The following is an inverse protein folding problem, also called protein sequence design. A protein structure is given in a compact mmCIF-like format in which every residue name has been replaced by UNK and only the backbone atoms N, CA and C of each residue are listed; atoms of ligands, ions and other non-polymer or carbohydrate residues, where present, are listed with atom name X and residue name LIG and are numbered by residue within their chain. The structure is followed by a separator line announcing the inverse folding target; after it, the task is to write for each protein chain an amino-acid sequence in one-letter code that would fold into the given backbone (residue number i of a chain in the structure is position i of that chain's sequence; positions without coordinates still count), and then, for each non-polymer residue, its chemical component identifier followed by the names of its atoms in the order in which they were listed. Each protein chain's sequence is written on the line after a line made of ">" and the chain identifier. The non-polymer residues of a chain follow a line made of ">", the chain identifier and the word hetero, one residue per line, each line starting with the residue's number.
data_IF_927631503219
#
_entry.id   IF_927631503219
#
_cell.length_a   1.000
_cell.length_b   1.000
_cell.length_c   1.000
_cell.angle_alpha   90.00
_cell.angle_beta   90.00
_cell.angle_gamma   90.00
#
_symmetry.space_group_name_H-M   'P 1'
#
loop_
_entity.id
_entity.type
_entity.pdbx_description
1 polymer ?
#
# COMPACT_ATOMS: atom_id res chain seq x y z
N UNK A 1 -37.88 49.17 -26.21
CA UNK A 1 -38.40 47.80 -26.37
C UNK A 1 -37.79 46.68 -25.32
N UNK A 2 -39.00 46.33 -24.43
CA UNK A 2 -39.12 45.87 -23.11
C UNK A 2 -40.03 43.95 -23.51
N UNK A 3 -38.84 43.65 -23.09
CA UNK A 3 -39.60 42.26 -23.18
C UNK A 3 -38.25 41.16 -22.08
N UNK A 4 -38.54 41.54 -20.52
CA UNK A 4 -39.08 40.29 -19.60
C UNK A 4 -38.19 39.08 -19.27
N UNK A 5 -38.28 39.01 -18.01
CA UNK A 5 -37.34 38.17 -17.19
C UNK A 5 -38.15 36.88 -17.07
N UNK A 6 -37.25 35.83 -17.34
CA UNK A 6 -37.96 34.49 -17.39
C UNK A 6 -37.94 33.86 -15.90
N UNK A 7 -38.75 33.35 -15.28
CA UNK A 7 -39.48 32.77 -14.17
C UNK A 7 -39.15 31.20 -14.02
N UNK A 8 -38.05 31.31 -13.40
CA UNK A 8 -37.86 29.66 -13.28
C UNK A 8 -39.00 29.30 -11.75
N UNK A 9 -39.71 28.31 -12.08
CA UNK A 9 -40.16 27.75 -10.92
C UNK A 9 -39.50 26.95 -9.96
N UNK A 10 -39.55 26.84 -8.49
CA UNK A 10 -38.99 26.01 -7.67
C UNK A 10 -39.71 24.37 -7.36
N UNK A 11 -39.70 23.15 -7.73
CA UNK A 11 -40.09 22.15 -6.93
C UNK A 11 -39.61 21.70 -6.20
N UNK A 12 -40.20 21.92 -5.12
CA UNK A 12 -40.32 21.19 -3.63
C UNK A 12 -40.73 20.11 -4.02
N UNK A 13 -39.96 18.28 -3.90
CA UNK A 13 -39.79 17.45 -3.78
C UNK A 13 -39.47 16.89 -2.34
N UNK A 14 -40.55 16.90 -1.14
CA UNK A 14 -40.28 16.28 -0.25
C UNK A 14 -40.32 14.85 -0.05
N UNK A 15 -38.77 14.45 0.16
CA UNK A 15 -38.46 12.68 0.20
C UNK A 15 -38.29 12.04 1.39
N UNK A 16 -39.26 12.12 2.78
CA UNK A 16 -38.83 11.40 3.74
C UNK A 16 -38.31 9.80 3.37
N UNK A 17 -37.67 9.33 3.32
CA UNK A 17 -36.94 7.91 3.70
C UNK A 17 -36.05 8.02 4.57
N UNK A 18 -36.29 8.03 5.90
CA UNK A 18 -35.27 7.11 7.02
C UNK A 18 -35.52 6.04 6.89
N UNK A 19 -34.42 5.74 6.21
CA UNK A 19 -34.13 3.65 6.08
C UNK A 19 -32.83 3.77 6.92
N UNK A 20 -33.11 2.87 8.14
CA UNK A 20 -32.20 1.96 8.86
C UNK A 20 -31.16 1.14 8.46
N UNK A 21 -30.37 1.35 8.03
CA UNK A 21 -29.59 0.27 7.29
C UNK A 21 -28.44 -0.20 8.34
N UNK A 22 -28.75 -0.95 9.49
CA UNK A 22 -27.63 -1.31 10.12
C UNK A 22 -27.22 -2.19 9.33
N UNK A 23 -26.38 -2.17 8.80
CA UNK A 23 -25.30 -3.21 7.61
C UNK A 23 -24.40 -3.38 8.91
N UNK A 24 -24.27 -4.44 9.24
CA UNK A 24 -23.51 -5.49 9.93
C UNK A 24 -22.06 -5.23 9.09
N UNK A 25 -21.38 -4.21 9.12
CA UNK A 25 -19.74 -4.40 8.04
C UNK A 25 -19.38 -6.02 8.93
N UNK A 26 -19.37 -6.73 8.34
CA UNK A 26 -18.13 -7.49 8.34
C UNK A 26 -17.39 -7.41 7.62
N UNK A 27 -16.22 -6.46 7.55
CA UNK A 27 -14.99 -6.49 7.27
C UNK A 27 -14.76 -7.61 7.31
N UNK A 28 -14.48 -8.32 6.22
CA UNK A 28 -13.99 -9.89 5.98
C UNK A 28 -12.05 -9.04 5.94
N UNK A 29 -11.60 -9.65 6.89
CA UNK A 29 -10.01 -9.47 7.18
C UNK A 29 -9.48 -10.61 6.63
N UNK A 30 -9.97 -10.61 5.52
CA UNK A 30 -9.36 -11.98 4.70
C UNK A 30 -9.31 -11.65 3.26
N UNK A 31 -7.25 -11.09 2.86
CA UNK A 31 -7.59 -10.24 1.83
C UNK A 31 -6.12 -10.13 2.19
N UNK A 32 -5.52 -10.21 2.90
CA UNK A 32 -3.42 -9.90 2.88
C UNK A 32 -3.05 -11.09 3.37
N UNK A 33 -3.52 -12.18 3.76
CA UNK A 33 -2.98 -13.42 4.07
C UNK A 33 -2.71 -14.32 2.86
N UNK A 34 -2.77 -14.28 1.77
CA UNK A 34 -3.14 -15.31 1.00
C UNK A 34 -1.99 -14.94 -0.40
N UNK A 35 -1.09 -14.67 -0.22
CA UNK A 35 0.00 -14.51 -1.15
C UNK A 35 1.27 -14.92 -0.91
N UNK A 36 1.49 -15.54 0.40
CA UNK A 36 3.30 -16.06 0.42
C UNK A 36 3.00 -17.64 0.71
N UNK A 37 2.02 -18.38 -0.12
CA UNK A 37 2.05 -19.72 -0.19
C UNK A 37 1.88 -20.21 -1.41
N UNK A 38 2.89 -20.21 -2.11
CA UNK A 38 2.90 -20.61 -3.73
C UNK A 38 4.25 -20.62 -4.65
N UNK A 39 5.35 -21.29 -4.01
CA UNK A 39 6.24 -21.84 -4.53
C UNK A 39 6.55 -22.82 -3.66
N UNK A 40 6.13 -24.19 -4.33
CA UNK A 40 5.90 -25.58 -3.56
C UNK A 40 6.08 -26.42 -4.97
N UNK A 41 7.19 -26.02 -5.88
CA UNK A 41 7.00 -27.30 -7.15
C UNK A 41 7.29 -28.35 -6.71
N UNK A 42 6.68 -29.31 -6.45
CA UNK A 42 7.20 -30.55 -6.99
C UNK A 42 8.02 -31.20 -7.74
N UNK A 43 9.36 -31.24 -7.41
CA UNK A 43 10.63 -31.82 -8.06
C UNK A 43 11.19 -32.58 -7.00
N UNK A 44 11.97 -33.80 -7.06
CA UNK A 44 12.34 -34.65 -6.34
C UNK A 44 13.92 -34.29 -5.75
N UNK A 45 13.66 -34.28 -4.52
CA UNK A 45 15.07 -34.70 -3.63
C UNK A 45 15.86 -36.15 -3.60
N UNK A 46 17.19 -35.55 -4.07
CA UNK A 46 18.31 -36.69 -3.69
C UNK A 46 18.62 -36.69 -1.74
N UNK A 47 18.51 -37.84 -1.60
CA UNK A 47 18.73 -37.99 -0.33
C UNK A 47 20.33 -37.22 0.16
N UNK A 48 20.44 -35.87 0.82
CA UNK A 48 22.03 -35.76 1.91
C UNK A 48 21.33 -36.81 3.41
N UNK A 49 21.93 -37.50 3.80
CA UNK A 49 22.08 -38.28 5.33
C UNK A 49 23.38 -36.79 5.86
N UNK A 50 22.46 -36.50 7.05
CA UNK A 50 23.27 -35.52 7.85
C UNK A 50 22.30 -36.24 9.37
N UNK A 51 23.50 -36.67 10.21
CA UNK A 51 23.08 -37.05 11.54
C UNK A 51 22.43 -36.02 12.32
N UNK A 52 21.90 -35.95 13.58
CA UNK A 52 21.83 -35.23 14.68
C UNK A 52 22.70 -35.46 15.65
N UNK A 53 23.43 -34.20 16.38
CA UNK A 53 24.42 -33.99 17.39
C UNK A 53 23.31 -33.99 18.55
N UNK A 54 22.82 -34.61 19.20
CA UNK A 54 22.33 -34.00 20.97
C UNK A 54 23.23 -33.49 21.21
N UNK A 55 22.38 -32.17 22.25
CA UNK A 55 23.31 -31.43 22.84
C UNK A 55 21.81 -30.65 24.06
N UNK A 56 21.38 -31.67 24.70
CA UNK A 56 20.35 -31.28 25.90
C UNK A 56 20.80 -30.28 26.92
N UNK A 57 20.44 -29.53 27.50
CA UNK A 57 20.36 -28.65 28.65
C UNK A 57 20.12 -29.16 29.77
N UNK A 58 20.22 -30.01 30.71
CA UNK A 58 19.71 -30.32 31.96
C UNK A 58 19.33 -28.97 32.86
N UNK A 59 17.84 -28.98 33.04
CA UNK A 59 17.35 -28.08 33.49
C UNK A 59 17.26 -28.74 34.96
N UNK A 60 17.74 -27.84 36.20
CA UNK A 60 17.75 -27.91 37.12
C UNK A 60 16.05 -27.23 38.03
N UNK A 61 15.91 -28.58 38.73
CA UNK A 61 14.02 -28.12 39.59
C UNK A 61 14.61 -27.15 40.40
N UNK A 62 14.20 -25.94 40.19
CA UNK A 62 14.35 -24.73 41.46
C UNK A 62 12.55 -24.96 42.14
N UNK A 63 12.84 -25.36 43.79
CA UNK A 63 11.59 -25.51 44.15
C UNK A 63 10.86 -24.70 45.27
N UNK A 64 10.50 -23.62 44.52
CA UNK A 64 9.88 -22.68 44.89
C UNK A 64 9.19 -21.59 43.68
N UNK A 65 7.43 -22.44 43.68
CA UNK A 65 6.59 -22.56 43.15
C UNK A 65 5.57 -21.57 44.06
N UNK A 66 5.05 -19.83 44.11
CA UNK A 66 4.41 -19.60 45.10
C UNK A 66 2.59 -19.89 44.65
N UNK A 67 2.35 -20.24 45.53
CA UNK A 67 0.72 -20.66 45.25
C UNK A 67 0.08 -19.74 43.97
N UNK A 68 -0.29 -20.26 43.67
CA UNK A 68 -1.44 -19.59 41.95
C UNK A 68 -2.11 -19.49 42.57
N UNK A 69 -2.50 -18.27 42.87
CA UNK A 69 -3.75 -17.39 43.14
C UNK A 69 -4.89 -17.38 42.20
N UNK A 70 -6.18 -17.74 42.99
CA UNK A 70 -7.79 -18.10 42.18
C UNK A 70 -7.29 -17.45 40.49
N UNK A 71 -7.87 -17.56 39.70
CA UNK A 71 -7.92 -16.58 38.72
C UNK A 71 -9.60 -15.74 38.41
N UNK A 72 -9.01 -14.76 38.49
CA UNK A 72 -9.64 -13.16 38.81
C UNK A 72 -10.53 -13.45 37.52
N UNK A 73 -11.99 -13.45 37.64
CA UNK A 73 -12.64 -13.32 36.38
C UNK A 73 -12.83 -12.26 35.91
N UNK A 74 -11.85 -11.32 35.06
CA UNK A 74 -11.83 -10.20 34.25
C UNK A 74 -13.54 -10.25 33.47
N UNK A 75 -14.48 -9.37 34.13
CA UNK A 75 -15.39 -9.22 32.68
C UNK A 75 -14.80 -8.37 31.81
N UNK A 76 -14.89 -9.09 30.57
CA UNK A 76 -14.18 -8.35 28.90
C UNK A 76 -14.90 -7.39 28.73
N UNK A 77 -14.79 -6.04 29.11
CA UNK A 77 -15.48 -4.74 28.92
C UNK A 77 -15.63 -5.00 26.79
N UNK A 78 -16.94 -5.17 26.50
CA UNK A 78 -17.52 -4.99 25.22
C UNK A 78 -16.32 -3.67 24.27
N UNK A 79 -16.41 -4.28 23.14
CA UNK A 79 -15.51 -3.16 22.60
C UNK A 79 -16.07 -1.84 22.78
N UNK A 80 -15.77 -0.83 22.44
CA UNK A 80 -16.88 0.49 22.08
C UNK A 80 -16.45 0.64 20.21
N UNK A 81 -17.89 0.99 19.68
CA UNK A 81 -18.01 1.10 18.48
C UNK A 81 -17.48 1.32 17.62
N UNK A 82 -16.81 1.27 16.90
CA UNK A 82 -15.64 2.31 16.06
C UNK A 82 -15.67 3.70 15.89
N UNK A 83 -15.03 4.61 15.54
CA UNK A 83 -15.54 5.57 14.89
C UNK A 83 -15.98 5.79 13.39
N UNK A 84 -17.41 6.16 13.08
CA UNK A 84 -17.31 6.34 11.63
C UNK A 84 -16.03 7.57 11.13
N UNK A 85 -15.92 6.50 9.19
CA UNK A 85 -15.31 7.75 8.83
C UNK A 85 -15.31 9.34 9.01
N UNK A 86 -14.39 10.64 8.89
CA UNK A 86 -15.23 11.67 8.47
C UNK A 86 -14.86 11.47 6.93
N UNK A 87 -14.93 12.83 6.25
CA UNK A 87 -15.26 13.46 5.30
C UNK A 87 -13.06 13.71 5.03
N UNK A 88 -12.59 14.18 5.80
CA UNK A 88 -11.02 14.10 5.78
C UNK A 88 -10.18 12.64 5.53
N UNK A 89 -10.93 11.65 6.01
CA UNK A 89 -10.81 10.26 5.79
C UNK A 89 -10.84 9.96 4.56
N UNK A 90 -11.70 10.15 4.05
CA UNK A 90 -12.25 10.05 2.50
C UNK A 90 -11.14 11.08 1.54
N UNK A 91 -11.16 12.37 2.18
CA UNK A 91 -10.22 12.62 1.15
C UNK A 91 -8.69 12.11 1.00
N UNK A 92 -8.13 11.80 1.74
CA UNK A 92 -6.92 10.91 2.18
C UNK A 92 -7.10 9.38 1.48
N UNK A 93 -8.26 8.94 1.69
CA UNK A 93 -8.29 7.49 1.30
C UNK A 93 -8.27 7.51 -0.32
N UNK A 94 -9.20 8.93 -0.99
CA UNK A 94 -9.25 9.18 -2.21
C UNK A 94 -7.70 9.39 -2.76
N UNK A 95 -6.24 10.50 -2.13
CA UNK A 95 -5.29 10.54 -2.55
C UNK A 95 -4.50 9.22 -2.89
N UNK A 96 -4.61 8.48 -1.98
CA UNK A 96 -4.13 6.74 -1.49
C UNK A 96 -4.66 6.10 -2.60
N UNK A 97 -6.00 6.50 -2.92
CA UNK A 97 -6.17 5.29 -4.09
C UNK A 97 -5.50 5.81 -5.66
N UNK A 98 -5.68 7.12 -5.52
CA UNK A 98 -5.10 7.93 -6.56
C UNK A 98 -3.84 7.61 -6.75
N UNK A 99 -2.63 7.71 -6.07
CA UNK A 99 -1.25 6.92 -6.33
C UNK A 99 -0.85 5.77 -6.29
N UNK A 100 -2.14 4.84 -6.05
CA UNK A 100 -2.51 3.21 -6.03
C UNK A 100 -2.34 3.23 -7.89
N UNK A 101 -3.07 4.12 -8.37
CA UNK A 101 -3.15 3.91 -9.73
C UNK A 101 -2.04 4.00 -10.24
N UNK A 102 -1.46 5.41 -9.61
CA UNK A 102 -0.04 5.66 -10.33
C UNK A 102 0.97 4.55 -10.46
N UNK A 103 0.77 3.53 -9.41
CA UNK A 103 1.76 2.66 -9.37
C UNK A 103 1.71 1.39 -10.03
N UNK A 104 0.20 1.04 -10.15
CA UNK A 104 -0.28 0.42 -11.18
C UNK A 104 0.01 0.33 -12.46
N UNK A 105 -0.11 2.01 -13.62
CA UNK A 105 -0.14 2.33 -14.13
C UNK A 105 1.58 2.03 -14.90
N UNK A 106 2.18 2.60 -13.63
CA UNK A 106 3.71 2.99 -13.80
C UNK A 106 4.42 1.43 -14.09
N UNK A 107 4.63 0.63 -13.26
CA UNK A 107 4.78 -0.92 -13.44
C UNK A 107 4.18 -1.56 -14.43
N UNK A 108 2.94 -1.55 -15.53
CA UNK A 108 2.68 -1.94 -16.25
C UNK A 108 3.46 -1.56 -17.24
N UNK A 109 3.46 -0.13 -17.42
CA UNK A 109 4.54 0.28 -18.62
C UNK A 109 5.82 -0.25 -18.50
N UNK A 110 6.27 -0.09 -17.22
CA UNK A 110 7.82 -0.76 -17.49
C UNK A 110 7.70 -2.55 -17.80
N UNK A 111 6.44 -3.27 -17.28
CA UNK A 111 6.46 -4.94 -18.15
C UNK A 111 6.43 -4.40 -19.86
N UNK A 112 5.24 -3.67 -20.26
CA UNK A 112 5.10 -3.31 -21.97
C UNK A 112 6.80 -2.75 -22.07
N UNK A 113 7.30 -1.84 -21.87
CA UNK A 113 9.02 -1.62 -22.32
C UNK A 113 9.08 -2.89 -22.68
N UNK A 114 9.54 -3.40 -21.22
CA UNK A 114 10.55 -4.70 -20.84
C UNK A 114 9.93 -5.88 -22.18
N UNK A 115 8.80 -6.08 -22.53
CA UNK A 115 8.42 -6.52 -23.40
C UNK A 115 8.47 -6.02 -25.02
N UNK A 116 8.82 -5.04 -25.10
CA UNK A 116 9.06 -4.57 -26.42
C UNK A 116 10.80 -4.51 -26.41
N UNK A 117 11.36 -4.74 -25.53
CA UNK A 117 12.83 -4.89 -25.48
C UNK A 117 13.67 -2.98 -25.26
N UNK A 118 12.44 -2.16 -25.20
CA UNK A 118 12.87 -0.73 -24.71
C UNK A 118 14.06 -0.56 -23.36
N UNK A 119 13.79 -1.51 -22.31
CA UNK A 119 14.78 -1.71 -21.28
C UNK A 119 16.33 -2.21 -21.21
N UNK A 120 16.50 -2.88 -22.61
CA UNK A 120 17.28 -4.19 -23.08
C UNK A 120 17.03 -5.58 -22.05
N UNK A 121 18.12 -6.29 -21.89
CA UNK A 121 17.99 -7.52 -21.09
C UNK A 121 17.35 -7.53 -20.10
N UNK A 122 16.44 -7.67 -19.57
CA UNK A 122 15.78 -7.92 -18.26
C UNK A 122 15.79 -9.27 -17.52
N UNK A 123 16.77 -9.08 -16.55
CA UNK A 123 17.00 -10.49 -15.73
C UNK A 123 15.14 -11.28 -15.10
N UNK A 124 14.86 -12.06 -15.53
CA UNK A 124 13.41 -13.11 -14.73
C UNK A 124 13.33 -12.57 -13.47
N UNK A 125 14.05 -12.28 -12.37
CA UNK A 125 13.43 -11.97 -11.33
C UNK A 125 13.38 -10.70 -11.42
N UNK A 126 13.87 -9.59 -12.20
CA UNK A 126 13.55 -8.37 -12.43
C UNK A 126 11.40 -8.08 -12.92
N UNK A 127 12.03 -9.06 -13.89
CA UNK A 127 10.30 -8.86 -13.91
C UNK A 127 9.06 -9.43 -13.30
N UNK A 128 9.70 -10.94 -12.63
CA UNK A 128 8.88 -11.21 -11.51
C UNK A 128 8.70 -10.41 -10.13
N UNK A 129 9.68 -9.74 -9.95
CA UNK A 129 8.92 -8.73 -9.02
C UNK A 129 8.38 -7.60 -9.38
N UNK A 130 8.34 -6.53 -10.26
CA UNK A 130 7.63 -6.23 -10.95
C UNK A 130 6.09 -6.42 -11.41
N UNK A 131 5.90 -7.92 -11.63
CA UNK A 131 4.63 -8.42 -11.78
C UNK A 131 4.01 -8.17 -10.41
N UNK A 132 5.16 -8.32 -9.28
CA UNK A 132 4.54 -8.46 -8.20
C UNK A 132 3.94 -7.62 -7.11
N UNK A 133 4.88 -6.38 -7.54
CA UNK A 133 4.46 -5.15 -7.10
C UNK A 133 3.72 -4.57 -7.74
N UNK A 134 3.18 -4.61 -8.62
CA UNK A 134 2.42 -4.15 -9.32
C UNK A 134 0.93 -4.65 -8.87
N UNK A 135 0.84 -6.08 -8.76
CA UNK A 135 -0.16 -7.10 -7.84
C UNK A 135 -0.80 -6.52 -6.58
N UNK A 136 0.71 -5.92 -5.76
CA UNK A 136 0.43 -5.65 -4.36
C UNK A 136 -0.24 -4.31 -4.67
N UNK A 137 -0.07 -3.40 -5.38
CA UNK A 137 -0.58 -2.08 -5.90
C UNK A 137 -1.90 -1.65 -6.18
N UNK A 138 -2.23 -2.91 -6.85
CA UNK A 138 -3.85 -3.23 -7.70
C UNK A 138 -4.98 -3.63 -6.26
N UNK A 139 -3.99 -4.69 -5.38
CA UNK A 139 -4.53 -5.12 -4.23
C UNK A 139 -4.73 -3.26 -3.47
N UNK A 140 -4.08 -2.91 -3.45
CA UNK A 140 -4.30 -2.08 -2.49
C UNK A 140 -5.41 -0.84 -2.58
N UNK A 141 -4.91 -0.36 -4.02
CA UNK A 141 -6.53 0.14 -5.29
C UNK A 141 -7.93 -0.26 -4.37
N UNK A 142 -7.77 -1.45 -4.88
CA UNK A 142 -9.07 -2.51 -4.63
C UNK A 142 -9.52 -2.11 -3.06
N UNK A 143 -8.53 -2.15 -2.36
CA UNK A 143 -9.20 -1.80 -0.78
C UNK A 143 -9.17 -0.54 -0.67
N UNK A 144 -8.48 0.57 -0.84
CA UNK A 144 -8.88 1.83 -0.79
C UNK A 144 -10.37 1.96 -1.46
N UNK A 145 -10.40 1.54 -3.02
CA UNK A 145 -11.57 1.87 -3.51
C UNK A 145 -12.92 1.29 -3.06
N UNK A 146 -12.28 0.07 -2.25
CA UNK A 146 -13.29 -0.83 -1.59
C UNK A 146 -14.34 0.04 -0.10
N UNK A 147 -13.30 0.76 0.59
CA UNK A 147 -13.63 1.82 1.06
C UNK A 147 -14.24 2.57 0.97
N UNK A 148 -13.35 3.82 0.21
CA UNK A 148 -14.51 4.85 -0.65
C UNK A 148 -15.74 4.93 -1.40
N UNK A 149 -15.89 3.14 -1.53
CA UNK A 149 -17.22 3.13 -1.86
C UNK A 149 -18.34 2.37 -0.73
N UNK A 150 -17.69 1.69 0.22
CA UNK A 150 -18.82 1.28 1.38
C UNK A 150 -19.25 2.97 2.08
N UNK A 151 -18.23 3.85 2.05
CA UNK A 151 -18.65 5.15 2.22
C UNK A 151 -19.47 5.90 1.75
N UNK A 152 -19.98 5.53 0.16
CA UNK A 152 -20.68 6.51 -0.63
C UNK A 152 -19.80 7.25 -1.40
N UNK A 153 -18.69 7.13 -1.42
CA UNK A 153 -17.86 7.74 -2.23
C UNK A 153 -17.88 7.31 -3.79
N UNK A 154 -17.38 7.77 -4.85
CA UNK A 154 -16.62 7.08 -6.42
C UNK A 154 -15.29 6.67 -5.80
N UNK A 155 -15.67 5.15 -6.58
CA UNK A 155 -13.92 4.65 -6.61
C UNK A 155 -13.29 5.57 -7.70
N UNK A 156 -11.61 5.77 -7.27
CA UNK A 156 -10.87 6.83 -7.77
C UNK A 156 -10.48 5.37 -9.50
N UNK A 157 -10.22 6.23 -9.99
CA UNK A 157 -9.92 5.29 -11.24
C UNK A 157 -8.26 5.91 -11.89
N UNK A 158 -7.68 6.97 -11.74
CA UNK A 158 -7.07 8.02 -12.31
C UNK A 158 -5.91 8.14 -11.19
N UNK A 159 -4.90 8.38 -11.79
CA UNK A 159 -3.69 9.12 -10.51
C UNK A 159 -3.97 10.72 -9.95
N UNK A 160 -2.77 11.23 -9.61
CA UNK A 160 -2.46 12.79 -9.31
C UNK A 160 -2.35 13.33 -10.89
N UNK A 161 -2.83 14.27 -11.83
CA UNK A 161 -2.46 14.27 -12.83
C UNK A 161 -1.17 15.05 -13.00
N UNK A 162 -0.64 15.56 -12.30
CA UNK A 162 0.24 16.78 -11.96
C UNK A 162 1.82 15.63 -11.81
N UNK A 163 1.50 14.39 -10.56
CA UNK A 163 2.59 13.74 -10.44
C UNK A 163 2.71 12.42 -11.72
N UNK A 164 1.35 12.19 -12.00
CA UNK A 164 1.19 11.61 -14.04
C UNK A 164 2.25 12.25 -14.89
N UNK A 165 2.06 13.19 -14.53
CA UNK A 165 2.65 14.23 -16.05
C UNK A 165 4.04 14.07 -15.62
N UNK A 166 4.51 13.97 -14.73
CA UNK A 166 6.19 14.18 -13.92
C UNK A 166 6.83 12.88 -14.30
N UNK A 167 5.81 11.49 -14.34
CA UNK A 167 6.15 10.09 -14.11
C UNK A 167 6.46 9.63 -15.15
N UNK A 168 5.54 10.18 -16.04
CA UNK A 168 5.59 10.56 -17.52
C UNK A 168 6.69 10.62 -18.36
N UNK A 169 7.04 11.58 -18.00
CA UNK A 169 8.36 12.56 -18.45
C UNK A 169 9.65 11.63 -18.11
N UNK A 170 9.66 11.36 -16.77
CA UNK A 170 11.10 10.82 -16.21
C UNK A 170 11.11 9.21 -17.06
N UNK A 171 9.56 8.56 -17.13
CA UNK A 171 9.69 7.38 -17.30
C UNK A 171 10.83 6.94 -19.16
N UNK A 172 9.89 8.24 -19.97
CA UNK A 172 9.97 8.40 -21.52
C UNK A 172 11.88 8.63 -20.99
N UNK A 173 12.31 8.87 -20.62
CA UNK A 173 13.92 9.02 -20.37
C UNK A 173 14.33 7.79 -20.21
N UNK A 174 14.10 6.68 -19.63
CA UNK A 174 14.16 5.64 -19.51
C UNK A 174 14.64 4.82 -20.14
N UNK A 175 15.78 4.04 -20.49
CA UNK A 175 16.36 3.24 -21.92
C UNK A 175 16.86 1.53 -21.14
N UNK A 176 17.31 1.62 -19.70
CA UNK A 176 17.57 0.35 -19.08
C UNK A 176 16.81 0.35 -18.07
N UNK A 177 17.14 -1.19 -17.52
CA UNK A 177 16.40 -1.65 -16.19
C UNK A 177 17.06 -1.41 -15.13
N UNK A 178 18.37 -0.26 -14.50
CA UNK A 178 18.67 0.76 -13.77
C UNK A 178 17.88 1.57 -13.70
N UNK A 179 17.51 2.88 -15.16
CA UNK A 179 16.58 3.69 -15.00
C UNK A 179 15.27 3.00 -14.61
N UNK A 180 14.79 2.29 -14.80
CA UNK A 180 13.11 1.99 -14.42
C UNK A 180 13.04 1.71 -13.16
N UNK A 181 14.36 1.13 -12.42
CA UNK A 181 14.51 0.67 -11.42
C UNK A 181 14.21 1.65 -10.27
N UNK A 182 15.56 2.72 -10.82
CA UNK A 182 15.63 4.05 -9.87
C UNK A 182 14.22 5.08 -9.78
N UNK A 183 13.29 5.37 -10.96
CA UNK A 183 12.12 5.31 -11.35
C UNK A 183 10.91 4.54 -10.34
N UNK A 184 11.14 3.68 -10.15
CA UNK A 184 10.51 3.25 -9.12
C UNK A 184 10.94 3.18 -7.84
N UNK A 185 12.17 3.46 -7.78
CA UNK A 185 12.63 3.65 -5.83
C UNK A 185 11.84 5.19 -5.45
N UNK A 186 11.85 5.82 -6.16
CA UNK A 186 11.31 7.09 -6.15
C UNK A 186 9.59 7.55 -5.73
N UNK A 187 9.04 6.40 -7.10
CA UNK A 187 7.84 6.38 -6.30
C UNK A 187 7.27 5.98 -5.08
N UNK A 188 8.26 4.46 -4.73
CA UNK A 188 8.14 3.50 -3.78
C UNK A 188 8.30 4.83 -2.25
N UNK A 189 9.22 5.38 -2.67
CA UNK A 189 9.42 6.43 -1.50
C UNK A 189 8.33 7.48 -1.33
N UNK A 190 7.72 7.88 -2.40
CA UNK A 190 6.58 9.04 -2.34
C UNK A 190 5.43 8.27 -1.94
N UNK A 191 5.25 7.13 -1.98
CA UNK A 191 4.20 6.05 -1.47
C UNK A 191 4.55 6.23 -0.39
N UNK A 192 5.01 5.50 0.62
CA UNK A 192 5.64 5.15 1.80
C UNK A 192 5.61 6.47 2.37
N UNK A 193 6.54 7.30 2.29
CA UNK A 193 6.15 8.90 2.72
C UNK A 193 5.01 9.42 3.21
N UNK A 194 3.99 9.31 2.09
CA UNK A 194 2.54 9.32 1.99
C UNK A 194 1.65 8.63 2.64
N UNK A 195 1.50 7.42 3.31
CA UNK A 195 1.44 6.61 4.09
C UNK A 195 1.61 6.79 5.61
N UNK A 196 2.89 7.17 5.64
CA UNK A 196 3.34 7.53 7.11
C UNK A 196 2.63 9.04 7.49
N UNK A 197 2.19 9.85 6.44
CA UNK A 197 1.87 10.84 6.56
C UNK A 197 -0.06 10.63 7.26
N UNK A 198 -0.57 9.75 5.99
CA UNK A 198 -1.92 9.59 6.35
C UNK A 198 -1.89 8.82 7.68
N UNK A 199 -1.47 7.95 7.67
CA UNK A 199 -1.61 7.58 9.20
C UNK A 199 -1.47 8.44 10.71
N UNK A 200 -0.82 9.63 10.49
CA UNK A 200 -1.16 10.41 11.36
C UNK A 200 -1.96 11.54 11.38
N UNK A 201 -3.47 11.33 10.18
CA UNK A 201 -3.99 12.28 10.07
C UNK A 201 -5.45 11.35 10.10
N UNK A 202 -5.33 10.33 9.70
CA UNK A 202 -6.57 9.13 9.55
C UNK A 202 -7.57 9.37 10.62
N UNK A 203 -8.59 9.30 11.12
CA UNK A 203 -9.45 9.19 12.68
C UNK A 203 -10.23 7.59 12.84
N UNK A 204 -10.74 7.60 11.41
CA UNK A 204 -10.97 6.26 11.34
C UNK A 204 -10.01 4.85 11.37
N UNK A 205 -10.46 4.25 12.66
CA UNK A 205 -9.61 2.65 12.63
C UNK A 205 -9.24 2.00 11.90
N UNK A 206 -10.48 1.75 10.56
CA UNK A 206 -10.38 1.01 9.42
C UNK A 206 -9.28 1.53 8.68
N UNK A 207 -9.35 2.70 8.55
CA UNK A 207 -8.75 3.53 7.77
C UNK A 207 -7.26 3.53 7.83
N UNK A 208 -6.85 4.02 9.40
CA UNK A 208 -5.54 4.14 10.25
C UNK A 208 -4.70 2.75 9.63
N UNK A 209 -5.95 0.92 10.17
CA UNK A 209 -5.18 0.13 10.14
C UNK A 209 -4.92 -0.60 8.21
N UNK A 210 -6.20 -0.27 6.71
CA UNK A 210 -5.32 -0.20 5.93
C UNK A 210 -4.54 0.39 5.62
N UNK A 211 -3.97 1.55 5.69
CA UNK A 211 -2.85 2.57 5.44
C UNK A 211 -1.59 1.85 5.79
N UNK A 212 -1.83 1.73 7.67
CA UNK A 212 -0.70 0.63 8.22
C UNK A 212 -0.47 -0.51 8.02
N UNK A 213 -1.11 -1.32 7.07
CA UNK A 213 -0.74 -2.33 6.34
C UNK A 213 -0.22 -2.31 5.25
N UNK A 214 -0.32 -1.36 4.40
CA UNK A 214 0.44 -0.94 2.81
C UNK A 214 1.91 -0.25 3.22
N UNK A 215 1.79 0.59 4.17
CA UNK A 215 3.24 1.71 4.51
C UNK A 215 4.31 -0.16 4.64
N UNK A 216 4.24 -1.09 5.22
CA UNK A 216 5.21 -1.95 5.64
C UNK A 216 5.72 -2.28 4.24
N UNK A 217 4.70 -2.50 3.27
CA UNK A 217 4.82 -3.31 2.11
C UNK A 217 5.44 -2.39 0.70
N UNK A 218 4.99 -1.12 0.69
CA UNK A 218 5.76 -0.15 0.00
C UNK A 218 7.56 0.10 0.85
N UNK A 219 7.95 -0.09 1.57
CA UNK A 219 8.89 -0.16 2.23
C UNK A 219 9.78 -1.35 2.03
N UNK A 220 9.19 -2.71 1.85
CA UNK A 220 9.94 -3.91 1.06
C UNK A 220 10.53 -3.65 0.09
N UNK A 221 9.34 -2.94 -0.67
CA UNK A 221 10.13 -2.52 -2.50
C UNK A 221 10.90 -1.62 -2.72
N UNK A 222 10.54 -0.63 -1.29
CA UNK A 222 12.31 -0.39 -1.60
C UNK A 222 13.28 -0.70 -1.13
N UNK A 223 13.54 -1.53 -0.22
CA UNK A 223 14.29 -2.38 0.08
C UNK A 223 15.09 -3.30 -1.25
N UNK A 224 13.97 -3.99 -1.72
CA UNK A 224 14.43 -4.77 -3.06
C UNK A 224 14.91 -3.54 -4.25
N UNK A 225 14.52 -2.92 -4.58
CA UNK A 225 14.81 -1.92 -5.55
C UNK A 225 16.18 -1.10 -5.28
N UNK A 226 16.35 -1.02 -4.11
CA UNK A 226 17.61 -0.45 -3.33
C UNK A 226 18.72 -1.89 -3.27
N UNK A 227 18.50 -2.75 -3.52
CA UNK A 227 19.03 -4.33 -3.47
C UNK A 227 19.60 -4.33 -5.11
N UNK A 228 18.38 -4.36 -6.12
CA UNK A 228 18.53 -4.25 -7.46
C UNK A 228 19.48 -3.43 -8.16
N UNK A 229 19.81 -2.39 -7.63
CA UNK A 229 20.25 -1.14 -7.62
C UNK A 229 21.72 -1.00 -7.27
N UNK A 230 22.55 -2.54 -6.47
CA UNK A 230 23.36 -2.45 -5.69
C UNK A 230 23.62 -2.03 -4.37
N UNK A 231 22.57 -0.81 -3.89
CA UNK A 231 22.57 0.47 -3.05
C UNK A 231 22.39 -0.91 -1.46
N UNK A 232 22.74 -0.24 -0.49
CA UNK A 232 22.72 -1.18 0.85
C UNK A 232 20.79 -1.10 0.60
N UNK A 233 20.43 -2.34 1.33
CA UNK A 233 18.96 -3.03 1.00
C UNK A 233 18.12 -2.64 2.35
N UNK A 234 18.72 -2.07 2.99
CA UNK A 234 18.30 -1.37 4.42
C UNK A 234 17.88 0.09 4.27
N UNK A 235 16.44 0.42 3.98
CA UNK A 235 16.21 1.89 3.79
C UNK A 235 16.43 2.56 5.06
N UNK A 236 16.33 3.54 5.18
CA UNK A 236 16.59 4.63 6.34
C UNK A 236 15.26 4.10 7.97
N UNK A 237 16.30 4.05 8.63
CA UNK A 237 15.80 2.73 9.73
C UNK A 237 14.95 3.72 10.33
N UNK A 238 14.42 5.02 10.17
CA UNK A 238 13.79 6.06 10.16
C UNK A 238 13.00 6.75 9.06
N UNK A 239 11.69 6.04 9.21
CA UNK A 239 10.58 6.65 7.73
C UNK A 239 10.20 8.05 8.65
N UNK A 240 10.48 8.66 7.17
CA UNK A 240 9.51 10.01 7.18
C UNK A 240 8.87 10.64 6.43
N UNK A 241 8.21 11.81 6.19
CA UNK A 241 6.84 11.97 5.20
C UNK A 241 7.95 13.50 4.11
N UNK A 242 9.09 13.56 4.44
CA UNK A 242 9.41 14.22 3.78
C UNK A 242 9.61 14.38 1.68
N UNK A 243 9.04 12.86 1.70
CA UNK A 243 8.86 12.61 0.34
C UNK A 243 7.46 12.42 0.41
N UNK A 244 6.48 12.92 1.11
CA UNK A 244 4.83 12.81 1.19
C UNK A 244 4.10 13.23 -0.33
N UNK A 245 3.29 13.07 -0.82
CA UNK A 245 2.72 13.74 -1.69
C UNK A 245 1.95 14.67 -1.31
N UNK A 246 1.63 15.88 -1.74
CA UNK A 246 0.82 16.88 -0.64
C UNK A 246 0.53 18.06 -1.83
N UNK A 247 0.75 17.50 -3.12
CA UNK A 247 0.04 17.98 -4.24
C UNK A 247 1.00 18.76 -4.99
N UNK A 248 1.31 18.11 -6.78
CA UNK A 248 2.98 18.89 -6.93
C UNK A 248 3.00 18.01 -7.97
N UNK A 249 4.38 18.66 -8.72
CA UNK A 249 5.16 17.63 -9.24
C UNK A 249 5.91 16.38 -8.30
N UNK A 250 6.28 15.33 -9.08
CA UNK A 250 7.16 14.81 -7.82
C UNK A 250 8.62 15.65 -7.55
N UNK A 251 8.98 15.96 -6.23
CA UNK A 251 10.13 15.57 -5.32
C UNK A 251 11.44 15.68 -6.89
N UNK A 252 12.10 16.70 -7.03
CA UNK A 252 13.44 16.19 -7.66
C UNK A 252 14.08 15.24 -7.12
N UNK A 253 14.44 14.16 -7.53
CA UNK A 253 15.36 13.22 -6.43
C UNK A 253 16.52 13.60 -6.66
N UNK A 254 17.31 14.14 -5.22
CA UNK A 254 18.56 14.27 -5.20
C UNK A 254 19.34 13.87 -6.37
N UNK A 255 19.87 13.96 -7.53
CA UNK A 255 20.23 13.26 -8.04
C UNK A 255 21.54 12.56 -7.67
N UNK A 256 22.11 11.59 -7.37
CA UNK A 256 23.00 11.42 -6.76
C UNK A 256 24.36 11.34 -7.39
N UNK A 257 25.33 12.52 -7.07
CA UNK A 257 25.81 13.07 -7.08
C UNK A 257 27.10 12.32 -8.26
N UNK A 258 27.51 12.33 -9.74
CA UNK A 258 28.03 11.75 -10.39
C UNK A 258 27.68 10.31 -10.63
N UNK A 259 27.21 9.83 -12.38
CA UNK A 259 27.33 9.53 -13.26
C UNK A 259 27.03 10.40 -14.73
N UNK A 260 28.62 10.50 -15.12
CA UNK A 260 28.72 10.84 -16.50
C UNK A 260 29.92 10.21 -16.80
#
# INVERSE_FOLDING_TARGET
>A
MTTEPTETTHQEESGDKSVARRGMFAVAAGGFAAALAACGGKDSQPEAVLSPAEATPSRQPTKNRPERGAPATRTRRAPAAAAAPTEADFMIGALAASLEVLAVNTYGAALDAAGAGALGEVPPAVAEYVTTARAHHQAALDAWNGALTAGGKEAVTAPPADLEASVNEQFGMVTDVVGAAQLALTLEQVAAGTYLFAISKLESPEAIALAGSIFPIDRQHISVLLFALGMYPVPEVFANTDMAFSGGAMPESPMMPGTR
#
